data_IF_381218632233
#
_entry.id   IF_381218632233
#
_cell.length_a   1.000
_cell.length_b   1.000
_cell.length_c   1.000
_cell.angle_alpha   90.00
_cell.angle_beta   90.00
_cell.angle_gamma   90.00
#
_symmetry.space_group_name_H-M   'P 1'
#
loop_
_entity.id
_entity.type
_entity.pdbx_description
1 polymer ?
#
# COMPACT_ATOMS: atom_id res chain seq x y z
N UNK A 1 -10.18 3.97 13.56
CA UNK A 1 -9.16 4.89 14.58
C UNK A 1 -8.01 5.76 13.82
N UNK A 2 -8.15 7.14 13.02
CA UNK A 2 -7.56 7.78 12.27
C UNK A 2 -6.91 8.45 13.34
N UNK A 3 -6.81 8.37 14.42
CA UNK A 3 -6.10 9.54 14.89
C UNK A 3 -4.21 9.72 14.76
N UNK A 4 -4.29 10.54 14.85
CA UNK A 4 -2.70 10.74 14.54
C UNK A 4 -1.83 10.39 16.27
N UNK A 5 -0.91 9.44 15.40
CA UNK A 5 0.04 9.04 16.50
C UNK A 5 0.68 9.63 18.06
N UNK A 6 0.55 10.92 17.09
CA UNK A 6 1.15 12.44 17.66
C UNK A 6 -0.12 13.22 18.26
N UNK A 7 -0.31 13.71 19.69
CA UNK A 7 -1.71 14.39 20.01
C UNK A 7 -1.43 15.65 20.03
N UNK A 8 -0.38 16.11 19.29
CA UNK A 8 -0.07 17.29 19.26
C UNK A 8 -0.25 17.75 17.16
N UNK A 9 -0.12 16.47 16.64
CA UNK A 9 -0.35 16.31 15.12
C UNK A 9 -1.90 16.18 14.73
N UNK A 10 -2.14 17.09 14.18
CA UNK A 10 -3.45 16.69 12.65
C UNK A 10 -3.42 15.71 11.56
N UNK A 11 -2.25 15.31 11.97
CA UNK A 11 -1.87 14.38 10.64
C UNK A 11 -2.48 13.06 10.45
N UNK A 12 -3.28 12.08 9.97
CA UNK A 12 -3.69 11.12 10.10
C UNK A 12 -2.74 9.87 10.22
N UNK A 13 -2.76 9.18 11.07
CA UNK A 13 -2.01 7.86 11.62
C UNK A 13 -1.93 6.83 10.66
N UNK A 14 -2.71 6.70 9.51
CA UNK A 14 -3.12 5.67 8.36
C UNK A 14 -3.05 6.26 7.38
N UNK A 15 -2.78 5.71 6.08
CA UNK A 15 -2.80 6.24 4.88
C UNK A 15 -2.64 4.78 3.72
N UNK A 16 -4.16 4.93 2.98
CA UNK A 16 -3.48 3.94 1.59
C UNK A 16 -4.10 4.66 0.85
N UNK A 17 -2.88 4.54 -0.02
CA UNK A 17 -2.80 5.04 -1.56
C UNK A 17 -3.34 3.86 -2.48
N UNK A 18 -4.40 3.33 -3.22
CA UNK A 18 -4.56 2.86 -4.43
C UNK A 18 -4.50 3.10 -5.21
N UNK A 19 -3.51 2.17 -6.23
CA UNK A 19 -3.04 2.12 -7.82
C UNK A 19 -2.44 3.95 -8.01
N UNK A 20 -1.65 4.13 -6.94
CA UNK A 20 -0.78 5.41 -7.68
C UNK A 20 -0.59 5.52 -8.85
N UNK A 21 0.37 5.04 -9.73
CA UNK A 21 0.67 4.92 -11.26
C UNK A 21 -0.70 5.14 -11.69
N UNK A 22 -1.97 4.50 -11.55
CA UNK A 22 -3.18 4.71 -12.27
C UNK A 22 -3.89 5.52 -11.65
N UNK A 23 -3.47 6.57 -11.08
CA UNK A 23 -4.01 7.70 -10.28
C UNK A 23 -3.04 8.82 -11.00
N UNK A 24 -2.22 8.89 -12.11
CA UNK A 24 -1.53 10.15 -12.69
C UNK A 24 0.28 10.15 -12.26
N UNK A 25 0.41 8.73 -11.07
CA UNK A 25 1.56 9.10 -10.65
C UNK A 25 2.77 8.76 -11.98
N UNK A 26 3.49 9.52 -12.34
CA UNK A 26 4.83 8.52 -13.60
C UNK A 26 5.17 7.56 -13.05
N UNK A 27 5.45 6.43 -13.95
CA UNK A 27 6.36 5.40 -13.32
C UNK A 27 7.89 5.80 -12.28
N UNK A 28 8.43 7.04 -13.22
CA UNK A 28 9.92 7.74 -12.49
C UNK A 28 9.37 8.16 -10.98
N UNK A 29 7.79 8.70 -10.60
CA UNK A 29 7.61 9.66 -9.89
C UNK A 29 7.33 8.52 -8.49
N UNK A 30 6.73 7.45 -9.44
CA UNK A 30 6.17 5.93 -8.51
C UNK A 30 7.60 5.48 -7.38
N UNK A 31 8.60 5.44 -8.18
CA UNK A 31 9.33 4.48 -7.85
C UNK A 31 10.64 5.46 -6.86
N UNK A 32 10.67 6.76 -7.52
CA UNK A 32 11.74 7.85 -6.27
C UNK A 32 10.56 8.03 -5.44
N UNK A 33 9.13 7.56 -4.76
CA UNK A 33 8.62 8.20 -3.86
C UNK A 33 8.65 7.21 -2.53
N UNK A 34 8.50 5.80 -3.58
CA UNK A 34 8.36 4.98 -2.44
C UNK A 34 9.66 4.77 -1.80
N UNK A 35 11.57 4.68 -2.71
CA UNK A 35 12.41 4.25 -2.23
C UNK A 35 12.51 5.78 -1.19
N UNK A 36 12.01 7.11 -1.29
CA UNK A 36 11.94 7.87 -0.24
C UNK A 36 11.52 7.85 0.93
N UNK A 37 10.55 7.03 1.00
CA UNK A 37 9.54 6.53 2.06
C UNK A 37 10.19 5.45 2.75
N UNK A 38 10.89 4.60 2.24
CA UNK A 38 11.71 3.52 2.53
C UNK A 38 13.11 3.90 3.33
N UNK A 39 13.67 4.79 2.48
CA UNK A 39 15.11 5.55 2.71
C UNK A 39 14.52 6.27 4.90
N UNK A 40 13.24 6.84 4.72
CA UNK A 40 13.01 7.73 5.66
C UNK A 40 12.62 6.98 6.95
N UNK A 41 12.12 5.59 7.10
CA UNK A 41 11.79 4.19 7.52
C UNK A 41 13.16 4.07 8.28
N UNK A 42 13.80 3.37 7.54
CA UNK A 42 15.29 3.28 7.96
C UNK A 42 16.39 3.88 8.83
N UNK A 43 16.08 5.59 8.29
CA UNK A 43 17.30 6.34 8.36
C UNK A 43 16.49 7.29 9.77
N UNK A 44 15.46 7.48 10.05
CA UNK A 44 14.51 8.51 10.89
C UNK A 44 14.11 7.84 12.19
N UNK A 45 13.73 5.89 11.34
CA UNK A 45 12.53 5.66 12.30
C UNK A 45 13.06 4.26 12.46
N UNK A 46 14.37 4.35 12.76
CA UNK A 46 15.29 2.48 12.54
C UNK A 46 14.81 1.62 14.01
N UNK A 47 14.78 2.59 15.42
CA UNK A 47 14.37 1.90 16.61
C UNK A 47 13.46 2.38 17.23
N UNK A 48 12.42 3.21 16.69
CA UNK A 48 11.26 3.68 17.02
C UNK A 48 9.64 3.30 16.04
N UNK A 49 8.46 3.29 17.52
CA UNK A 49 7.35 3.39 16.98
C UNK A 49 6.70 4.01 15.95
N UNK A 50 6.51 3.68 14.44
CA UNK A 50 6.66 4.38 13.21
C UNK A 50 4.84 5.52 13.63
N UNK A 51 5.39 6.56 13.10
CA UNK A 51 4.11 8.30 13.52
C UNK A 51 3.17 7.39 12.54
N UNK A 52 3.07 6.96 11.83
CA UNK A 52 1.58 6.72 10.78
C UNK A 52 2.17 5.17 9.86
N UNK A 53 1.11 4.51 9.62
CA UNK A 53 1.31 3.59 8.57
C UNK A 53 0.88 3.84 7.29
N UNK A 54 1.46 3.28 6.43
CA UNK A 54 1.02 3.78 4.75
C UNK A 54 0.74 2.36 3.94
N UNK A 55 -0.24 1.82 3.47
CA UNK A 55 -0.34 0.77 2.70
C UNK A 55 -0.49 1.34 1.16
N UNK A 56 0.13 1.17 0.46
CA UNK A 56 0.01 1.03 -0.91
C UNK A 56 -0.52 -0.61 -1.54
N UNK A 57 -1.83 -0.13 -2.19
CA UNK A 57 -2.30 -1.43 -3.35
C UNK A 57 -2.15 -0.93 -4.48
N UNK A 58 -1.08 -1.71 -5.45
CA UNK A 58 -0.47 -1.71 -6.82
C UNK A 58 -0.39 -3.01 -7.13
N UNK A 59 -0.18 -2.51 -9.10
CA UNK A 59 -0.05 -3.98 -9.38
C UNK A 59 1.52 -3.96 -10.40
N UNK A 60 2.07 -2.75 -9.67
CA UNK A 60 3.23 -2.51 -10.11
C UNK A 60 4.13 -2.85 -9.11
N UNK A 61 5.29 -3.81 -9.80
CA UNK A 61 6.16 -4.06 -8.19
C UNK A 61 6.80 -2.72 -7.86
N UNK A 62 7.19 -2.73 -6.06
CA UNK A 62 7.71 -1.38 -5.63
C UNK A 62 9.32 -1.64 -5.86
N UNK A 63 10.40 -0.74 -5.65
CA UNK A 63 11.77 -0.51 -5.96
C UNK A 63 12.02 -1.97 -5.37
N UNK A 64 12.73 -2.73 -6.51
CA UNK A 64 13.79 -3.64 -5.70
C UNK A 64 14.47 -3.59 -4.28
N UNK A 65 14.88 -2.70 -3.52
CA UNK A 65 15.17 -2.81 -2.33
C UNK A 65 14.29 -2.54 -1.35
N UNK A 66 13.31 -3.07 -1.51
CA UNK A 66 11.85 -2.36 -0.29
C UNK A 66 11.18 -3.96 -0.85
N UNK A 67 11.39 -4.84 -1.83
CA UNK A 67 10.63 -5.68 -2.33
C UNK A 67 10.51 -7.09 -1.26
N UNK A 68 11.45 -6.59 -0.61
CA UNK A 68 11.94 -7.56 0.49
C UNK A 68 11.29 -7.61 1.66
N UNK A 69 11.21 -5.84 2.08
CA UNK A 69 10.86 -5.26 3.63
C UNK A 69 9.49 -5.01 3.37
N UNK A 70 9.25 -4.51 2.28
CA UNK A 70 7.64 -3.82 2.75
C UNK A 70 6.66 -4.31 1.63
N UNK A 71 7.06 -5.40 0.70
CA UNK A 71 5.50 -6.18 0.34
C UNK A 71 5.30 -7.39 1.74
N UNK A 72 3.67 -7.04 1.60
CA UNK A 72 3.09 -7.87 2.72
C UNK A 72 2.49 -9.22 2.25
N UNK A 73 1.76 -8.48 0.95
CA UNK A 73 1.14 -9.36 0.43
C UNK A 73 0.93 -9.63 -1.39
N UNK A 74 0.96 -10.54 -1.70
CA UNK A 74 0.83 -10.79 -3.12
C UNK A 74 -0.13 -11.30 -3.47
N UNK A 75 -2.15 -10.70 -4.74
CA UNK A 75 -2.94 -11.12 -4.98
C UNK A 75 -2.33 -11.60 -6.23
N UNK A 76 -2.95 -12.79 -6.52
CA UNK A 76 -3.30 -13.15 -7.76
C UNK A 76 -4.52 -14.16 -8.29
N UNK A 77 -5.37 -13.17 -9.05
CA UNK A 77 -6.53 -13.83 -9.49
C UNK A 77 -6.44 -15.10 -10.40
N UNK A 78 -5.69 -15.59 -10.35
CA UNK A 78 -5.96 -16.79 -11.03
C UNK A 78 -5.61 -18.18 -10.54
N UNK A 79 -5.78 -17.59 -9.19
CA UNK A 79 -6.19 -19.07 -8.11
C UNK A 79 -7.04 -18.59 -6.86
N UNK A 80 -7.59 -19.29 -6.42
CA UNK A 80 -8.43 -19.19 -5.18
C UNK A 80 -7.60 -18.70 -4.32
N UNK A 81 -6.63 -19.33 -3.42
CA UNK A 81 -5.58 -19.26 -2.97
C UNK A 81 -5.01 -17.56 -3.04
N UNK A 82 -4.95 -16.94 -4.15
CA UNK A 82 -4.08 -15.89 -4.26
C UNK A 82 -5.37 -14.74 -4.34
N UNK A 83 -6.53 -14.81 -4.00
CA UNK A 83 -7.36 -13.95 -3.67
C UNK A 83 -7.30 -13.21 -2.50
N UNK A 84 -7.59 -12.13 -2.24
CA UNK A 84 -7.52 -11.01 -0.96
C UNK A 84 -9.02 -11.84 -0.02
N UNK A 85 -8.43 -12.32 1.85
CA UNK A 85 -9.13 -13.20 1.84
C UNK A 85 -9.63 -14.50 1.35
N UNK A 86 -8.98 -15.00 0.31
CA UNK A 86 -9.71 -16.10 -0.39
C UNK A 86 -11.28 -16.39 -0.99
N UNK A 87 -11.35 -14.90 -1.03
CA UNK A 87 -12.74 -14.76 -1.02
C UNK A 87 -13.16 -13.75 -2.65
N UNK A 88 -13.83 -14.45 -3.53
CA UNK A 88 -14.66 -13.66 -4.58
C UNK A 88 -15.87 -12.58 -4.35
N UNK A 89 -15.36 -11.25 -4.23
CA UNK A 89 -16.39 -10.44 -4.01
C UNK A 89 -17.24 -10.36 -5.25
N UNK A 90 -18.91 -11.17 -5.48
CA UNK A 90 -19.63 -10.65 -6.56
C UNK A 90 -20.01 -9.40 -5.86
N UNK A 91 -19.70 -8.49 -6.71
CA UNK A 91 -20.70 -7.06 -6.35
C UNK A 91 -21.89 -7.00 -7.36
N UNK A 92 -23.42 -6.43 -6.48
CA UNK A 92 -24.67 -6.49 -7.04
C UNK A 92 -24.70 -6.10 -8.95
N UNK A 93 -23.81 -5.42 -9.18
CA UNK A 93 -23.95 -4.75 -10.62
C UNK A 93 -23.24 -6.40 -12.10
N UNK A 94 -22.68 -7.10 -11.44
CA UNK A 94 -22.35 -8.19 -12.20
C UNK A 94 -23.70 -9.55 -12.31
N UNK A 95 -23.99 -9.06 -11.99
CA UNK A 95 -25.76 -10.05 -11.80
C UNK A 95 -26.70 -9.91 -12.79
N UNK A 96 -26.58 -9.11 -13.82
CA UNK A 96 -27.79 -8.75 -14.65
C UNK A 96 -26.91 -9.12 -16.58
N UNK A 97 -26.09 -9.56 -16.00
CA UNK A 97 -25.31 -10.14 -17.70
C UNK A 97 -24.82 -11.33 -17.61
N UNK A 98 -25.71 -12.61 -16.81
CA UNK A 98 -25.60 -14.34 -16.71
C UNK A 98 -26.57 -14.53 -17.39
#
# INVERSE_FOLDING_TARGET
MLDSARPESALPGFFIHDCPQEADMSAGLYENFLALIGLLQKTQYADLELPFQYVVTTTTPPPTELQNDAVCLTLDPSSDGGLLFVHRFVGDRQAVLG
#
